data_IF_034316442084
#
_entry.id   IF_034316442084
#
_cell.length_a   1.000
_cell.length_b   1.000
_cell.length_c   1.000
_cell.angle_alpha   90.00
_cell.angle_beta   90.00
_cell.angle_gamma   90.00
#
_symmetry.space_group_name_H-M   'P 1'
#
loop_
_entity.id
_entity.type
_entity.pdbx_description
1 polymer ?
#
# COMPACT_ATOMS: atom_id res chain seq x y z
N UNK A 1 -16.19 -4.61 -18.22
CA UNK A 1 -15.64 -5.56 -16.76
C UNK A 1 -14.14 -5.19 -15.62
N UNK A 2 -14.97 -5.30 -14.65
CA UNK A 2 -13.63 -4.74 -14.11
C UNK A 2 -12.56 -4.76 -14.16
N UNK A 3 -11.72 -4.02 -14.53
CA UNK A 3 -10.12 -4.02 -14.65
C UNK A 3 -9.52 -5.42 -13.29
N UNK A 4 -8.80 -6.76 -13.67
CA UNK A 4 -8.65 -7.37 -12.75
C UNK A 4 -8.01 -6.80 -11.66
N UNK A 5 -8.20 -6.88 -10.47
CA UNK A 5 -7.37 -5.89 -9.55
C UNK A 5 -6.10 -6.84 -9.27
N UNK A 6 -5.07 -5.71 -9.28
CA UNK A 6 -3.67 -5.61 -9.15
C UNK A 6 -3.36 -6.84 -8.28
N UNK A 7 -2.86 -7.65 -8.78
CA UNK A 7 -1.71 -8.63 -8.08
C UNK A 7 -0.71 -8.57 -7.24
N UNK A 8 -0.07 -7.86 -7.39
CA UNK A 8 0.94 -6.96 -7.04
C UNK A 8 1.07 -5.54 -7.06
N UNK A 9 1.41 -5.09 -5.72
CA UNK A 9 1.58 -3.54 -5.56
C UNK A 9 2.80 -3.13 -4.71
N UNK A 10 3.22 -2.10 -5.37
CA UNK A 10 4.78 -1.40 -4.88
C UNK A 10 4.57 -0.24 -4.35
N UNK A 11 4.68 0.13 -3.02
CA UNK A 11 4.28 1.16 -1.99
C UNK A 11 5.77 1.62 -1.84
N UNK A 12 6.12 2.80 -2.06
CA UNK A 12 6.99 3.90 -2.02
C UNK A 12 7.09 4.54 -1.08
N UNK A 13 6.92 4.64 0.10
CA UNK A 13 6.67 5.32 1.30
C UNK A 13 7.84 6.63 1.68
N UNK A 14 7.29 7.37 2.47
CA UNK A 14 8.51 8.72 3.10
C UNK A 14 9.82 7.79 3.65
N UNK A 15 10.42 8.21 3.92
CA UNK A 15 12.03 7.85 4.29
C UNK A 15 12.16 8.40 5.70
N UNK A 16 11.46 9.89 6.21
CA UNK A 16 11.58 10.21 7.32
C UNK A 16 10.21 9.53 8.39
N UNK A 17 10.65 9.00 9.33
CA UNK A 17 9.10 8.70 10.60
C UNK A 17 8.22 8.97 10.87
N UNK A 18 8.05 10.32 10.94
CA UNK A 18 6.77 10.97 11.05
C UNK A 18 5.71 10.94 9.92
N UNK A 19 6.41 11.04 8.94
CA UNK A 19 5.69 11.12 8.21
C UNK A 19 5.01 9.23 7.53
N UNK A 20 6.20 8.35 7.92
CA UNK A 20 5.54 7.32 7.89
C UNK A 20 5.15 6.70 8.52
N UNK A 21 4.93 7.12 9.90
CA UNK A 21 3.39 7.09 10.89
C UNK A 21 2.43 7.55 10.27
N UNK A 22 2.22 8.95 9.56
CA UNK A 22 0.81 9.19 9.01
C UNK A 22 0.46 8.64 7.99
N UNK A 23 1.70 7.84 7.12
CA UNK A 23 1.03 6.97 6.01
C UNK A 23 1.06 6.48 6.12
N UNK A 24 0.41 5.08 7.41
CA UNK A 24 -0.07 3.97 7.75
C UNK A 24 -1.40 4.01 7.66
N UNK A 25 -1.76 4.86 7.73
CA UNK A 25 -3.62 4.98 7.23
C UNK A 25 -3.75 4.49 5.90
N UNK A 26 -2.89 4.97 5.01
CA UNK A 26 -3.17 4.57 3.72
C UNK A 26 -2.61 3.41 3.23
N UNK A 27 -1.39 2.89 3.98
CA UNK A 27 -1.24 1.49 3.66
C UNK A 27 -2.74 0.59 4.13
N UNK A 28 -2.92 0.96 5.05
CA UNK A 28 -3.98 -0.08 5.87
C UNK A 28 -5.21 0.17 4.61
N UNK A 29 -5.70 0.99 4.18
CA UNK A 29 -6.92 1.45 3.26
C UNK A 29 -6.72 0.74 2.09
N UNK A 30 -4.98 0.31 1.64
CA UNK A 30 -4.26 -0.66 0.42
C UNK A 30 -5.06 -1.97 0.49
N UNK A 31 -4.12 -2.00 1.82
CA UNK A 31 -4.37 -3.83 2.64
C UNK A 31 -6.20 -4.02 2.39
N UNK A 32 -6.77 -3.36 3.06
CA UNK A 32 -8.34 -3.34 3.10
C UNK A 32 -9.25 -3.36 1.68
N UNK A 33 -8.70 -2.66 0.48
CA UNK A 33 -9.35 -2.79 -0.84
C UNK A 33 -8.50 -3.82 -1.22
N UNK A 34 -7.17 -4.21 -1.68
CA UNK A 34 -6.83 -5.44 -2.16
C UNK A 34 -6.23 -6.17 -1.31
N UNK A 35 -7.25 -7.19 -0.75
CA UNK A 35 -7.09 -8.40 0.10
C UNK A 35 -6.41 -9.18 -0.50
N UNK A 36 -6.29 -9.96 -1.25
CA UNK A 36 -5.49 -10.43 -2.27
C UNK A 36 -4.23 -10.12 -2.78
N UNK A 37 -4.15 -8.40 -2.98
CA UNK A 37 -2.77 -8.51 -3.39
C UNK A 37 -1.62 -8.78 -2.67
N UNK A 38 -0.48 -8.87 -3.25
CA UNK A 38 0.74 -8.99 -2.64
C UNK A 38 1.40 -7.37 -2.35
N UNK A 39 1.76 -6.93 -1.34
CA UNK A 39 1.70 -5.24 -1.71
C UNK A 39 3.00 -5.13 -0.78
N UNK A 40 4.04 -4.81 -1.55
CA UNK A 40 5.37 -4.49 -0.71
C UNK A 40 6.10 -3.06 -0.39
N UNK A 41 6.48 -2.72 0.81
CA UNK A 41 6.97 -1.52 0.82
C UNK A 41 8.35 -0.78 0.63
N UNK A 42 8.54 0.09 0.07
CA UNK A 42 10.02 0.81 0.26
C UNK A 42 10.07 1.73 0.81
N UNK A 43 11.54 2.13 1.43
CA UNK A 43 11.60 3.35 2.07
C UNK A 43 13.05 4.03 1.29
#
# INVERSE_FOLDING_TARGET
MPESAPVKILIRTPNWLGDMVMSSGFVRAVLEAFPESQVDLIV
#
